data_IF_186571180550
#
_entry.id   IF_186571180550
#
_cell.length_a   1.000
_cell.length_b   1.000
_cell.length_c   1.000
_cell.angle_alpha   90.00
_cell.angle_beta   90.00
_cell.angle_gamma   90.00
#
_symmetry.space_group_name_H-M   'P 1'
#
loop_
_entity.id
_entity.type
_entity.pdbx_description
1 polymer ?
#
# COMPACT_ATOMS: atom_id res chain seq x y z
N UNK A 1 -8.17 -11.11 16.04
CA UNK A 1 -7.78 -9.61 17.14
C UNK A 1 -5.67 -9.80 16.68
N UNK A 2 -5.01 -10.81 16.60
CA UNK A 2 -3.85 -10.65 16.32
C UNK A 2 -4.05 -9.85 15.24
N UNK A 3 -4.14 -10.19 14.02
CA UNK A 3 -4.49 -9.40 12.29
C UNK A 3 -4.70 -7.96 12.79
N UNK A 4 -5.58 -7.12 13.51
CA UNK A 4 -5.83 -5.68 14.02
C UNK A 4 -4.54 -5.36 14.49
N UNK A 5 -3.87 -6.19 15.43
CA UNK A 5 -3.00 -5.19 16.57
C UNK A 5 -1.27 -5.61 15.83
N UNK A 6 -1.57 -6.11 15.08
CA UNK A 6 -0.13 -6.26 14.16
C UNK A 6 0.73 -4.86 13.57
N UNK A 7 -0.70 -4.43 12.73
CA UNK A 7 -0.70 -3.39 12.18
C UNK A 7 -0.43 -1.95 13.20
N UNK A 8 -1.62 -2.22 13.90
CA UNK A 8 -1.32 -0.98 14.88
C UNK A 8 0.36 -1.38 16.32
N UNK A 9 0.43 -2.30 16.64
CA UNK A 9 2.17 -2.31 16.94
C UNK A 9 3.36 -2.44 15.88
N UNK A 10 3.44 -2.68 14.09
CA UNK A 10 3.98 -2.17 13.81
C UNK A 10 4.36 -0.11 13.43
N UNK A 11 2.92 0.12 13.58
CA UNK A 11 2.92 1.53 13.60
C UNK A 11 3.25 2.32 14.97
N UNK A 12 3.47 1.73 16.04
CA UNK A 12 4.02 2.23 16.73
C UNK A 12 5.08 2.44 17.43
N UNK A 13 6.16 0.90 16.99
CA UNK A 13 7.57 1.10 16.66
C UNK A 13 8.05 1.58 15.71
N UNK A 14 7.67 1.75 14.36
CA UNK A 14 7.95 2.46 13.04
C UNK A 14 7.52 3.31 12.08
N UNK A 15 7.22 2.15 11.24
CA UNK A 15 6.18 2.37 10.46
C UNK A 15 5.34 1.22 9.93
N UNK A 16 4.15 1.42 9.42
CA UNK A 16 3.43 0.22 8.65
C UNK A 16 4.25 0.02 7.45
N UNK A 17 4.77 -1.29 7.25
CA UNK A 17 5.55 -1.88 6.05
C UNK A 17 5.22 -2.18 4.88
N UNK A 18 3.76 -2.80 5.11
CA UNK A 18 2.36 -3.50 3.70
C UNK A 18 1.66 -2.38 4.40
N UNK A 19 1.12 -1.75 3.21
CA UNK A 19 -0.20 -1.00 3.00
C UNK A 19 -1.40 -1.57 2.20
N UNK A 20 -2.54 -1.98 2.97
CA UNK A 20 -3.33 -2.36 1.94
C UNK A 20 -3.89 -1.82 1.23
N UNK A 21 -4.37 -2.37 -0.32
CA UNK A 21 -4.42 -1.21 -1.45
C UNK A 21 -5.94 -0.50 -1.52
N UNK A 22 -6.46 -1.28 -0.41
CA UNK A 22 -7.81 -0.58 -0.32
C UNK A 22 -7.96 -0.02 1.56
N UNK A 23 -8.44 0.90 1.55
CA UNK A 23 -8.50 1.96 2.91
C UNK A 23 -7.21 2.77 3.53
N UNK A 24 -6.67 2.72 2.40
CA UNK A 24 -5.58 3.43 2.57
C UNK A 24 -5.56 5.34 2.33
N UNK A 25 -5.10 6.10 2.97
CA UNK A 25 -4.95 7.53 2.56
C UNK A 25 -2.95 8.00 2.05
N UNK A 26 -3.25 8.13 0.93
CA UNK A 26 -1.70 9.09 0.68
C UNK A 26 -1.92 10.68 0.72
N UNK A 27 -1.00 10.98 1.01
CA UNK A 27 -0.90 12.68 0.91
C UNK A 27 -0.38 12.90 -0.37
N UNK A 28 -0.59 13.96 -0.87
CA UNK A 28 -0.11 14.63 -2.46
C UNK A 28 1.32 15.32 -2.35
N UNK A 29 1.34 16.15 -1.38
CA UNK A 29 2.40 16.84 -1.45
C UNK A 29 2.49 17.81 0.23
N UNK A 30 4.09 17.88 0.36
CA UNK A 30 4.40 18.17 1.85
C UNK A 30 3.50 19.36 2.48
N UNK A 31 3.23 19.76 3.95
CA UNK A 31 2.58 20.91 3.72
C UNK A 31 3.14 21.70 4.00
N UNK A 32 4.59 22.12 4.01
CA UNK A 32 5.54 23.16 4.11
C UNK A 32 5.96 23.72 2.97
N UNK A 33 6.71 22.90 2.09
CA UNK A 33 7.34 23.09 1.45
C UNK A 33 6.49 22.43 -0.41
N UNK A 34 5.18 22.37 0.18
CA UNK A 34 4.33 21.83 -1.47
C UNK A 34 5.08 20.59 -2.53
N UNK A 35 6.17 20.05 -1.54
CA UNK A 35 6.71 18.78 -2.75
C UNK A 35 5.80 17.88 -2.69
N UNK A 36 6.10 17.30 -4.09
CA UNK A 36 5.58 16.44 -4.37
C UNK A 36 5.54 14.85 -3.27
N UNK A 37 4.99 13.96 -3.35
CA UNK A 37 5.21 12.90 -2.49
C UNK A 37 4.49 11.81 -3.24
N UNK A 38 3.18 11.27 -3.42
CA UNK A 38 2.79 10.22 -4.26
C UNK A 38 2.70 10.43 -5.61
N UNK A 39 2.51 12.14 -5.83
CA UNK A 39 2.75 12.26 -7.33
C UNK A 39 4.24 12.77 -8.08
N UNK A 40 5.15 12.02 -7.03
CA UNK A 40 6.24 12.64 -7.13
C UNK A 40 6.68 11.84 -8.50
N UNK A 41 7.73 12.07 -9.46
CA UNK A 41 8.29 12.02 -10.75
C UNK A 41 9.28 11.06 -9.97
N UNK A 42 9.99 10.56 -8.97
CA UNK A 42 10.41 9.05 -8.87
C UNK A 42 9.47 8.19 -9.01
N UNK A 43 8.69 8.41 -8.08
CA UNK A 43 7.72 7.07 -7.57
C UNK A 43 7.25 6.73 -8.95
N UNK A 44 6.51 8.08 -9.79
CA UNK A 44 5.68 7.17 -10.43
C UNK A 44 6.15 6.26 -11.81
N UNK A 45 7.48 7.28 -12.41
CA UNK A 45 8.58 6.41 -13.42
C UNK A 45 8.61 5.02 -12.67
N UNK A 46 8.98 4.88 -11.43
CA UNK A 46 9.37 3.45 -11.07
C UNK A 46 7.94 2.35 -11.04
N UNK A 47 6.73 3.11 -10.46
CA UNK A 47 5.40 2.36 -10.87
C UNK A 47 5.44 2.08 -11.47
N UNK A 48 5.24 2.95 -12.98
CA UNK A 48 4.68 2.87 -14.70
C UNK A 48 5.58 2.09 -15.12
N UNK A 49 6.49 1.03 -14.57
CA UNK A 49 7.39 0.22 -15.07
C UNK A 49 6.56 -1.74 -15.56
N UNK A 50 5.51 -1.05 -16.47
CA UNK A 50 4.45 -2.43 -17.12
C UNK A 50 5.53 -3.53 -17.69
N UNK A 51 6.68 -3.38 -17.69
CA UNK A 51 7.74 -4.24 -18.60
C UNK A 51 7.80 -5.68 -17.90
N UNK A 52 6.75 -6.52 -18.02
CA UNK A 52 6.19 -7.67 -16.88
C UNK A 52 7.23 -9.11 -17.68
N UNK A 53 8.69 -9.16 -18.39
CA UNK A 53 9.08 -9.96 -18.84
C UNK A 53 9.29 -11.50 -17.76
N UNK A 54 9.06 -11.13 -16.41
CA UNK A 54 9.34 -12.23 -15.25
C UNK A 54 7.87 -12.76 -14.80
N UNK A 55 8.27 -14.38 -14.94
CA UNK A 55 6.94 -14.35 -13.62
C UNK A 55 7.22 -13.45 -12.18
N UNK A 56 8.45 -12.97 -11.63
CA UNK A 56 8.32 -12.01 -10.35
C UNK A 56 7.96 -11.19 -10.87
N UNK A 57 8.18 -10.35 -11.78
CA UNK A 57 7.88 -9.45 -11.79
C UNK A 57 6.09 -9.66 -12.08
N UNK A 58 6.05 -10.44 -12.81
CA UNK A 58 4.24 -11.08 -12.86
C UNK A 58 3.30 -10.24 -11.46
N UNK A 59 4.19 -11.32 -10.33
CA UNK A 59 3.83 -11.23 -9.13
C UNK A 59 3.99 -9.63 -8.27
N UNK A 60 4.93 -8.95 -8.57
CA UNK A 60 5.30 -7.97 -7.78
C UNK A 60 4.52 -7.02 -8.90
N UNK A 61 4.31 -6.56 -9.65
CA UNK A 61 3.00 -5.40 -10.39
C UNK A 61 1.75 -5.54 -10.25
N UNK A 62 1.50 -7.20 -10.50
CA UNK A 62 0.09 -7.53 -10.76
C UNK A 62 -0.73 -8.11 -9.22
N UNK A 63 0.37 -8.76 -8.80
CA UNK A 63 -0.63 -9.21 -7.42
C UNK A 63 0.03 -8.51 -6.04
N UNK A 64 1.29 -7.43 -6.27
CA UNK A 64 1.75 -7.05 -5.32
C UNK A 64 1.64 -5.71 -5.00
N UNK A 65 1.20 -5.17 -6.34
CA UNK A 65 0.99 -3.53 -6.85
C UNK A 65 1.35 -2.56 -5.32
N UNK A 66 0.34 -2.64 -4.52
CA UNK A 66 0.03 -2.42 -3.19
C UNK A 66 1.18 -2.05 -2.40
N UNK A 67 1.92 -3.20 -1.97
CA UNK A 67 3.08 -3.36 -1.65
C UNK A 67 4.52 -2.89 -2.34
N UNK A 68 4.07 -2.87 -3.63
CA UNK A 68 5.30 -2.71 -4.45
C UNK A 68 4.96 -0.95 -4.21
N UNK A 69 4.12 -0.08 -4.35
CA UNK A 69 3.99 1.48 -3.79
C UNK A 69 4.19 2.01 -2.35
N UNK A 70 4.33 0.89 -1.39
CA UNK A 70 4.45 1.05 -0.14
C UNK A 70 6.03 0.84 -0.09
N UNK A 71 6.61 -0.20 -0.70
CA UNK A 71 8.17 -0.31 -0.51
C UNK A 71 8.86 1.27 -1.08
N UNK A 72 8.13 1.76 -2.52
CA UNK A 72 8.67 3.05 -3.26
C UNK A 72 8.80 4.53 -2.00
N UNK A 73 7.92 3.80 -2.21
CA UNK A 73 7.50 4.91 -1.03
C UNK A 73 8.55 5.18 0.67
N UNK A 74 8.70 3.77 1.34
CA UNK A 74 9.70 3.78 2.10
C UNK A 74 11.24 4.08 1.77
N UNK A 75 11.26 4.16 0.16
CA UNK A 75 12.72 4.02 -0.43
C UNK A 75 12.75 5.48 -0.51
N UNK A 76 11.98 6.12 -1.29
CA UNK A 76 12.22 7.17 -1.72
C UNK A 76 11.76 8.23 -0.94
N UNK A 77 11.22 8.32 0.40
CA UNK A 77 10.62 9.14 1.43
C UNK A 77 10.84 8.68 3.01
N UNK A 78 12.11 8.40 3.33
CA UNK A 78 12.44 7.66 4.18
C UNK A 78 12.14 8.64 5.57
N UNK A 79 12.03 9.75 5.64
CA UNK A 79 11.59 10.39 6.31
C UNK A 79 10.11 10.68 6.76
N UNK A 80 9.44 9.95 6.48
CA UNK A 80 8.04 10.03 6.23
C UNK A 80 7.76 8.35 6.87
N UNK A 81 6.20 8.71 7.53
CA UNK A 81 6.16 6.99 8.16
C UNK A 81 4.63 7.24 8.00
N UNK A 82 4.48 5.39 7.67
CA UNK A 82 2.94 5.50 7.32
C UNK A 82 2.15 5.01 8.73
N UNK A 83 1.04 5.45 8.97
CA UNK A 83 0.30 5.12 10.32
C UNK A 83 -0.78 4.77 10.25
N UNK A 84 -1.14 3.53 11.11
CA UNK A 84 -1.99 2.54 11.05
C UNK A 84 -3.05 3.71 11.90
N UNK A 85 -4.45 4.70 11.25
CA UNK A 85 -5.29 5.13 12.09
C UNK A 85 -6.53 4.28 12.71
N UNK A 86 -6.56 3.44 14.24
CA UNK A 86 -7.89 2.27 14.12
C UNK A 86 -9.27 3.30 14.43
N UNK A 87 -8.87 4.29 14.17
CA UNK A 87 -10.48 5.30 14.33
C UNK A 87 -11.04 5.56 12.87
N UNK A 88 -10.44 5.58 11.86
CA UNK A 88 -10.39 5.63 10.44
C UNK A 88 -11.56 4.21 9.79
N UNK A 89 -12.59 4.72 9.34
CA UNK A 89 -14.14 4.26 8.93
C UNK A 89 -13.44 3.95 7.45
N UNK A 90 -14.26 2.71 6.81
CA UNK A 90 -14.56 2.39 5.61
C UNK A 90 -15.60 1.64 5.78
N UNK A 91 -16.15 1.91 4.17
CA UNK A 91 -17.33 1.03 3.89
C UNK A 91 -17.07 0.32 2.51
N UNK A 92 -17.33 -0.87 2.35
CA UNK A 92 -17.22 -1.90 0.91
C UNK A 92 -17.95 -2.74 1.25
N UNK A 93 -18.19 -3.42 0.13
CA UNK A 93 -18.93 -4.32 -0.44
C UNK A 93 -18.58 -5.35 -0.20
N UNK A 94 -18.79 -6.68 0.68
CA UNK A 94 -18.02 -7.76 0.91
C UNK A 94 -19.16 -8.56 -0.59
N UNK A 95 -17.82 -9.84 -1.00
CA UNK A 95 -18.17 -10.53 -1.59
C UNK A 95 -19.78 -11.63 -1.15
N UNK A 96 -20.95 -11.73 -2.62
CA UNK A 96 -22.13 -12.39 -2.16
C UNK A 96 -21.95 -13.67 -2.66
N UNK A 97 -21.23 -14.30 -3.41
CA UNK A 97 -20.67 -15.80 -3.30
C UNK A 97 -19.32 -16.30 -2.98
N UNK A 98 -19.56 -17.27 -2.44
CA UNK A 98 -18.50 -18.26 -2.10
C UNK A 98 -17.58 -18.42 -3.00
N UNK A 99 -18.12 -18.49 -4.43
CA UNK A 99 -16.61 -18.76 -5.44
C UNK A 99 -15.85 -17.67 -5.87
N UNK A 100 -16.59 -16.36 -5.21
CA UNK A 100 -15.85 -15.36 -5.45
C UNK A 100 -14.85 -14.84 -4.65
N UNK A 101 -15.29 -14.93 -3.03
CA UNK A 101 -14.54 -15.06 -1.99
C UNK A 101 -13.17 -15.95 -2.12
N UNK A 102 -13.85 -17.05 -2.45
CA UNK A 102 -12.44 -18.16 -2.70
C UNK A 102 -11.56 -17.86 -3.73
N UNK A 103 -11.78 -17.24 -4.71
CA UNK A 103 -11.24 -16.39 -6.19
C UNK A 103 -10.51 -15.36 -5.68
N UNK A 104 -10.75 -14.60 -4.74
CA UNK A 104 -10.35 -13.31 -3.96
C UNK A 104 -9.30 -13.90 -2.98
N UNK A 105 -9.50 -15.24 -2.45
CA UNK A 105 -8.14 -15.62 -1.35
C UNK A 105 -7.34 -15.98 -1.79
N UNK A 106 -7.24 -16.40 -3.11
CA UNK A 106 -6.03 -17.24 -3.97
C UNK A 106 -5.38 -16.01 -4.74
N UNK A 107 -5.81 -15.14 -5.11
CA UNK A 107 -4.81 -13.94 -5.51
C UNK A 107 -3.88 -13.28 -4.47
#
# INVERSE_FOLDING_TARGET
ISHHLSKAFESLFGSVTCLPGCFCMYRIRTPVKNEPLIISPKIILEYSDTHVNTLHKKNLLHLGEDRYLTTLMMKHFPQYKMKFTPHAQCKTVAPDRWKILLSQRRR
#
